data_IF_458536640845
#
_entry.id   IF_458536640845
#
_cell.length_a   1.000
_cell.length_b   1.000
_cell.length_c   1.000
_cell.angle_alpha   90.00
_cell.angle_beta   90.00
_cell.angle_gamma   90.00
#
_symmetry.space_group_name_H-M   'P 1'
#
loop_
_entity.id
_entity.type
_entity.pdbx_description
1 polymer ?
#
# COMPACT_ATOMS: atom_id res chain seq x y z
N UNK A 1 -27.48 -8.32 9.41
CA UNK A 1 -26.44 -8.78 9.28
C UNK A 1 -25.58 -7.92 9.18
N UNK A 2 -24.30 -7.39 9.78
CA UNK A 2 -23.58 -6.39 9.55
C UNK A 2 -22.31 -7.39 8.74
N UNK A 3 -22.54 -6.84 7.20
CA UNK A 3 -21.39 -6.85 6.69
C UNK A 3 -19.89 -6.58 6.97
N UNK A 4 -18.86 -6.99 7.50
CA UNK A 4 -17.64 -6.54 8.26
C UNK A 4 -17.27 -5.73 7.16
N UNK A 5 -17.31 -4.40 6.54
CA UNK A 5 -16.96 -3.61 6.19
C UNK A 5 -15.12 -3.02 6.40
N UNK A 6 -14.29 -4.19 6.13
CA UNK A 6 -13.39 -4.04 7.02
C UNK A 6 -12.52 -3.73 5.51
N UNK A 7 -11.33 -2.95 5.45
CA UNK A 7 -10.16 -2.57 4.23
C UNK A 7 -9.25 -3.35 4.48
N UNK A 8 -9.01 -3.99 2.96
CA UNK A 8 -7.62 -4.83 2.56
C UNK A 8 -6.64 -4.34 1.87
N UNK A 9 -5.53 -5.39 2.69
CA UNK A 9 -4.19 -4.98 1.54
C UNK A 9 -3.26 -6.29 1.66
N UNK A 10 -3.20 -6.51 -0.10
CA UNK A 10 -2.25 -7.42 0.00
C UNK A 10 -1.24 -7.09 -0.72
N UNK A 11 -0.04 -7.76 -0.52
CA UNK A 11 1.21 -7.60 -1.61
C UNK A 11 0.95 -8.48 -2.94
N UNK A 12 0.66 -7.69 -4.40
CA UNK A 12 0.48 -8.51 -5.48
C UNK A 12 1.59 -8.99 -6.22
N UNK A 13 3.21 -8.11 -5.79
CA UNK A 13 4.13 -8.15 -6.01
C UNK A 13 5.08 -7.40 -5.84
N UNK A 14 6.73 -7.56 -6.13
CA UNK A 14 7.78 -6.15 -5.82
C UNK A 14 8.69 -6.70 -6.90
N UNK A 15 9.71 -5.43 -6.99
CA UNK A 15 10.81 -5.63 -7.87
C UNK A 15 11.91 -4.62 -7.22
N UNK A 16 13.01 -5.51 -6.72
CA UNK A 16 13.88 -4.54 -6.50
C UNK A 16 15.18 -4.43 -7.64
N UNK A 17 15.08 -2.95 -7.64
CA UNK A 17 15.95 -2.53 -8.57
C UNK A 17 17.86 -2.63 -8.36
N UNK A 18 17.67 -2.11 -7.27
CA UNK A 18 19.15 -1.98 -6.17
C UNK A 18 18.92 -1.80 -4.83
N UNK A 19 19.76 -1.84 -4.26
CA UNK A 19 20.33 -1.78 -2.53
C UNK A 19 18.59 -0.68 -2.09
N UNK A 20 18.60 0.63 -2.39
CA UNK A 20 18.25 1.62 -2.67
C UNK A 20 15.99 1.75 -2.70
N UNK A 21 16.22 0.89 -3.76
CA UNK A 21 15.02 1.04 -4.69
C UNK A 21 13.59 -0.28 -4.68
N UNK A 22 12.89 -0.24 -4.38
CA UNK A 22 12.09 -1.38 -4.68
C UNK A 22 10.88 -1.11 -5.15
N UNK A 23 9.88 -1.22 -6.30
CA UNK A 23 8.57 -1.15 -6.36
C UNK A 23 7.92 -2.22 -5.42
N UNK A 24 6.55 -1.90 -5.15
CA UNK A 24 5.62 -3.03 -4.77
C UNK A 24 3.92 -2.78 -5.12
N UNK A 25 3.44 -3.66 -5.63
CA UNK A 25 2.16 -3.44 -6.17
C UNK A 25 1.38 -4.23 -5.27
N UNK A 26 0.44 -3.34 -4.77
CA UNK A 26 -0.78 -3.82 -4.15
C UNK A 26 -2.23 -3.48 -4.29
N UNK A 27 -2.37 -4.70 -3.93
CA UNK A 27 -4.06 -4.67 -4.58
C UNK A 27 -5.05 -4.84 -2.94
N UNK A 28 -6.51 -4.36 -2.96
CA UNK A 28 -6.86 -4.58 -1.78
C UNK A 28 -8.54 -3.71 -1.90
N UNK A 29 -9.30 -3.76 -1.06
CA UNK A 29 -10.45 -3.14 -1.05
C UNK A 29 -10.57 -1.94 0.22
N UNK A 30 -11.30 -1.05 -0.47
CA UNK A 30 -11.81 0.59 0.08
C UNK A 30 -12.68 0.43 0.85
N UNK A 31 -13.21 -0.27 2.13
CA UNK A 31 -14.43 -0.36 2.68
C UNK A 31 -15.24 0.80 2.92
N UNK A 32 -14.65 1.82 3.12
CA UNK A 32 -15.16 3.00 3.37
C UNK A 32 -15.81 4.42 1.57
N UNK A 33 -14.89 3.64 0.56
CA UNK A 33 -15.54 4.24 -0.67
C UNK A 33 -16.30 2.89 -1.10
N UNK A 34 -16.20 1.75 -0.42
CA UNK A 34 -17.18 0.51 -1.16
C UNK A 34 -16.63 0.09 -2.90
N UNK A 35 -15.11 0.01 -2.82
CA UNK A 35 -14.39 -0.20 -4.06
C UNK A 35 -12.83 -0.77 -4.01
N UNK A 36 -12.56 -2.09 -4.94
CA UNK A 36 -11.11 -2.13 -5.24
C UNK A 36 -10.43 -1.12 -5.61
N UNK A 37 -9.06 -1.50 -5.25
CA UNK A 37 -8.04 -0.70 -5.76
C UNK A 37 -6.59 -1.45 -6.12
N UNK A 38 -6.17 -1.14 -6.87
CA UNK A 38 -4.98 -1.47 -7.33
C UNK A 38 -3.88 -0.50 -7.79
N UNK A 39 -2.60 -0.33 -7.71
CA UNK A 39 -1.52 -0.04 -8.16
C UNK A 39 -0.05 -0.14 -7.45
N UNK A 40 0.73 0.57 -7.85
CA UNK A 40 2.30 0.80 -7.18
C UNK A 40 2.60 1.90 -6.49
N UNK A 41 3.34 1.46 -5.47
CA UNK A 41 4.30 1.98 -4.20
C UNK A 41 5.87 1.90 -4.74
N UNK A 42 6.81 2.76 -4.79
CA UNK A 42 7.67 2.68 -4.60
C UNK A 42 8.70 3.29 -3.39
N UNK A 43 9.41 2.04 -2.85
CA UNK A 43 10.58 2.56 -1.54
C UNK A 43 11.63 2.94 -2.33
N UNK A 44 11.94 4.31 -1.69
CA UNK A 44 13.35 4.87 -2.25
C UNK A 44 13.99 5.58 -0.83
N UNK A 45 15.25 4.79 -0.22
CA UNK A 45 16.22 5.25 0.75
C UNK A 45 15.58 4.67 2.27
N UNK A 46 14.62 4.25 1.75
CA UNK A 46 13.26 3.62 2.71
C UNK A 46 12.13 4.30 2.77
N UNK A 47 12.24 5.36 2.03
CA UNK A 47 11.29 6.55 2.04
C UNK A 47 10.07 5.58 1.37
N UNK A 48 8.85 5.56 1.25
CA UNK A 48 7.51 5.61 0.84
C UNK A 48 6.87 6.43 -0.03
N UNK A 49 7.00 5.96 -1.28
CA UNK A 49 6.22 7.26 -2.33
C UNK A 49 5.33 6.00 -3.18
N UNK A 50 4.42 7.17 -3.80
CA UNK A 50 3.11 6.73 -4.64
C UNK A 50 1.49 7.09 -4.31
N UNK A 51 1.02 6.84 -5.62
CA UNK A 51 -0.26 7.58 -5.51
C UNK A 51 -1.20 7.19 -4.55
N UNK A 52 -1.49 5.92 -4.14
CA UNK A 52 -1.85 5.29 -3.23
C UNK A 52 -1.11 5.52 -1.76
N UNK A 53 -0.35 5.93 -1.76
CA UNK A 53 -0.16 6.69 -0.05
C UNK A 53 -0.02 8.01 0.06
N UNK A 54 -0.19 8.91 -0.90
CA UNK A 54 0.25 10.14 -1.02
C UNK A 54 -1.38 11.07 -0.48
N UNK A 55 -0.93 11.41 0.52
CA UNK A 55 -1.83 12.77 1.05
C UNK A 55 -3.25 13.64 0.03
N UNK A 56 -3.16 14.08 -1.30
CA UNK A 56 -3.73 14.82 -2.06
C UNK A 56 -3.93 14.03 -3.18
N UNK A 57 -3.24 12.97 -3.66
CA UNK A 57 -3.28 12.69 -5.04
C UNK A 57 -4.35 11.29 -4.44
N UNK A 58 -3.84 10.12 -3.31
CA UNK A 58 -4.31 8.87 -3.61
C UNK A 58 -6.09 9.22 -3.60
N UNK A 59 -6.91 8.51 -4.14
CA UNK A 59 -8.09 8.03 -4.65
C UNK A 59 -8.57 7.46 -3.39
N UNK A 60 -7.47 6.82 -2.18
CA UNK A 60 -8.30 5.96 -1.02
C UNK A 60 -9.08 6.87 -0.11
N UNK A 61 -10.04 6.37 0.69
CA UNK A 61 -10.20 6.64 1.93
C UNK A 61 -8.84 7.11 2.88
N UNK A 62 -8.86 7.83 3.80
CA UNK A 62 -7.91 8.50 4.71
C UNK A 62 -7.33 7.47 5.69
N UNK A 63 -8.40 6.27 5.87
CA UNK A 63 -8.30 5.33 6.97
C UNK A 63 -7.69 4.32 6.13
N UNK A 64 -8.23 3.91 4.76
CA UNK A 64 -7.59 2.67 3.82
C UNK A 64 -6.25 3.19 3.66
N UNK A 65 -5.98 4.71 3.45
CA UNK A 65 -5.04 4.99 2.56
C UNK A 65 -3.47 4.65 3.96
N UNK A 66 -4.02 5.21 5.65
CA UNK A 66 -3.39 4.87 7.22
C UNK A 66 -3.23 3.17 6.90
N UNK A 67 -4.04 2.31 6.31
CA UNK A 67 -3.56 0.73 6.37
C UNK A 67 -2.61 0.45 5.61
N UNK A 68 -2.70 0.79 4.03
CA UNK A 68 -1.88 1.00 3.18
C UNK A 68 -0.11 1.41 3.83
N UNK A 69 -0.11 2.29 4.13
CA UNK A 69 0.89 2.75 4.20
C UNK A 69 1.55 2.20 5.62
N UNK A 70 0.88 1.65 6.28
CA UNK A 70 1.28 0.98 7.80
C UNK A 70 1.71 -0.63 7.19
N UNK A 71 0.66 -1.15 6.67
CA UNK A 71 1.30 -2.31 5.84
C UNK A 71 2.37 -2.49 5.38
N UNK A 72 3.14 -1.69 4.46
CA UNK A 72 3.95 -1.37 3.28
C UNK A 72 5.09 -0.91 4.37
N UNK A 73 5.03 0.00 5.22
CA UNK A 73 6.19 0.22 5.98
C UNK A 73 6.59 -0.43 6.84
N UNK A 74 5.47 -1.66 8.02
CA UNK A 74 6.09 -2.75 8.48
C UNK A 74 7.00 -3.96 7.12
N UNK A 75 6.16 -4.17 6.62
CA UNK A 75 6.56 -5.57 5.60
C UNK A 75 8.39 -4.84 5.14
N UNK A 76 8.73 -3.49 4.98
CA UNK A 76 9.66 -2.69 4.21
C UNK A 76 10.68 -3.22 5.50
N UNK A 77 10.26 -3.21 7.11
CA UNK A 77 10.73 -2.91 8.20
C UNK A 77 11.67 -4.32 8.24
N UNK A 78 10.48 -5.29 8.21
CA UNK A 78 10.73 -6.60 8.64
C UNK A 78 11.81 -7.58 7.40
N UNK A 79 12.14 -6.64 6.18
CA UNK A 79 12.88 -7.09 4.86
C UNK A 79 12.03 -8.19 4.11
N UNK A 80 10.42 -7.74 4.03
CA UNK A 80 10.00 -8.55 3.60
C UNK A 80 10.14 -8.38 1.71
N UNK A 81 10.98 -7.73 1.30
CA UNK A 81 11.12 -6.93 -0.15
C UNK A 81 13.11 -6.50 -0.61
N UNK A 82 13.27 -7.94 0.19
CA UNK A 82 14.98 -8.04 0.19
C UNK A 82 15.19 -9.50 -0.51
#
# INVERSE_FOLDING_TARGET
>A
MYADHHHTVSIVDFERVNDKSVFVEVAGYDAEKGREFEGIVKFLDGMLYGDLVHNQRSTLSSSCRSLVRSKLLNDYQEGKFN
#
